data_IF_457125808216
#
_entry.id   IF_457125808216
#
_cell.length_a   1.000
_cell.length_b   1.000
_cell.length_c   1.000
_cell.angle_alpha   90.00
_cell.angle_beta   90.00
_cell.angle_gamma   90.00
#
_symmetry.space_group_name_H-M   'P 1'
#
loop_
_entity.id
_entity.type
_entity.pdbx_description
1 polymer ?
#
# COMPACT_ATOMS: atom_id res chain seq x y z
N UNK A 1 34.03 -6.47 -19.58
CA UNK A 1 33.90 -5.55 -18.62
C UNK A 1 32.42 -5.90 -17.43
N UNK A 2 32.99 -5.87 -16.51
CA UNK A 2 32.90 -6.89 -15.27
C UNK A 2 31.26 -6.34 -14.56
N UNK A 3 30.44 -7.27 -14.52
CA UNK A 3 29.08 -6.79 -13.85
C UNK A 3 29.60 -6.07 -12.36
N UNK A 4 29.32 -4.60 -12.21
CA UNK A 4 29.89 -4.28 -11.07
C UNK A 4 28.29 -4.99 -10.16
N UNK A 5 28.57 -4.97 -9.16
CA UNK A 5 27.20 -5.87 -8.66
C UNK A 5 26.70 -4.41 -7.54
N UNK A 6 25.26 -4.35 -7.67
CA UNK A 6 24.66 -2.79 -7.50
C UNK A 6 23.81 -3.67 -6.10
N UNK A 7 24.46 -2.73 -5.16
CA UNK A 7 24.01 -3.04 -3.88
C UNK A 7 22.72 -1.78 -3.83
N UNK A 8 21.59 -2.50 -3.08
CA UNK A 8 20.24 -1.82 -2.72
C UNK A 8 20.38 -1.61 -1.28
N UNK A 9 19.85 -0.62 -1.04
CA UNK A 9 19.79 -0.14 0.07
C UNK A 9 17.73 0.06 0.42
N UNK A 10 17.07 -0.95 1.18
CA UNK A 10 15.43 -1.22 1.34
C UNK A 10 14.99 -0.50 2.20
N UNK A 11 14.28 0.37 2.41
CA UNK A 11 13.77 0.83 3.45
C UNK A 11 12.11 0.52 3.15
N UNK A 12 11.49 -0.09 4.25
CA UNK A 12 9.59 -0.55 4.41
C UNK A 12 9.84 -0.04 5.05
N UNK A 13 8.52 0.84 4.78
CA UNK A 13 7.71 1.48 6.09
C UNK A 13 6.25 1.52 6.30
N UNK A 14 5.92 0.33 7.51
CA UNK A 14 4.58 0.60 7.91
C UNK A 14 3.84 1.44 7.89
N UNK A 15 2.38 1.07 7.43
CA UNK A 15 1.27 2.43 7.53
C UNK A 15 1.47 2.75 9.44
N UNK A 16 0.83 3.67 10.53
CA UNK A 16 1.23 4.33 12.12
C UNK A 16 -0.22 2.89 12.34
N UNK A 17 -0.08 2.46 13.14
CA UNK A 17 -0.86 1.28 14.29
C UNK A 17 -1.17 0.24 12.94
N UNK A 18 -0.61 0.09 12.16
CA UNK A 18 -0.89 -1.25 11.23
C UNK A 18 0.31 -2.48 11.51
N UNK A 19 0.97 -2.28 12.83
CA UNK A 19 1.43 -3.61 12.61
C UNK A 19 1.68 -3.81 14.38
N UNK A 20 1.52 -4.82 14.85
CA UNK A 20 1.49 -4.82 16.07
C UNK A 20 2.89 -4.85 16.63
N UNK A 21 3.20 -3.55 17.56
CA UNK A 21 4.77 -3.39 18.20
C UNK A 21 4.94 -3.88 19.29
N UNK A 22 5.89 -4.54 19.47
CA UNK A 22 6.79 -5.22 20.34
C UNK A 22 6.48 -4.38 21.64
N UNK A 23 6.43 -5.56 22.57
CA UNK A 23 5.97 -4.88 23.91
C UNK A 23 7.39 -3.96 24.54
N UNK A 24 8.30 -4.24 24.41
CA UNK A 24 9.54 -2.73 24.56
C UNK A 24 9.15 -1.58 24.16
N UNK A 25 8.16 -1.96 22.67
CA UNK A 25 8.07 -0.25 22.22
C UNK A 25 7.00 0.35 22.52
N UNK A 26 5.65 -0.79 22.88
CA UNK A 26 4.36 -0.21 23.06
C UNK A 26 4.19 0.99 23.55
N UNK A 27 5.34 1.27 24.47
CA UNK A 27 5.23 2.43 25.41
C UNK A 27 6.46 3.85 25.06
N UNK A 28 7.24 3.11 24.11
CA UNK A 28 8.10 4.29 23.59
C UNK A 28 7.67 4.78 22.18
N UNK A 29 6.60 6.14 22.78
CA UNK A 29 6.35 6.60 21.11
C UNK A 29 5.15 8.14 21.96
N UNK A 30 4.87 9.01 21.17
CA UNK A 30 4.14 9.36 21.22
C UNK A 30 2.82 9.11 20.48
N UNK A 31 3.04 7.55 20.08
CA UNK A 31 1.11 6.68 19.68
C UNK A 31 0.83 6.15 20.47
N UNK A 32 -0.23 5.89 20.56
CA UNK A 32 -0.72 4.37 21.41
C UNK A 32 -1.23 3.47 20.62
N UNK A 33 -0.96 2.57 20.72
CA UNK A 33 -1.65 1.18 19.82
C UNK A 33 -3.22 1.38 19.39
N UNK A 34 -4.16 2.02 19.97
CA UNK A 34 -5.61 2.16 19.89
C UNK A 34 -5.62 3.45 19.38
N UNK A 35 -4.47 4.48 18.96
CA UNK A 35 -4.92 5.49 18.17
C UNK A 35 -5.49 4.84 16.57
N UNK A 36 -5.94 6.14 16.15
CA UNK A 36 -6.75 6.21 14.61
C UNK A 36 -6.45 6.97 13.79
N UNK A 37 -5.60 6.50 13.23
CA UNK A 37 -4.94 7.59 11.30
C UNK A 37 -5.67 8.11 10.69
N UNK A 38 -6.25 8.65 10.33
CA UNK A 38 -6.53 8.83 8.98
C UNK A 38 -5.37 8.83 7.58
N UNK A 39 -5.58 9.17 6.55
CA UNK A 39 -4.67 9.39 5.26
C UNK A 39 -3.50 10.38 5.32
N UNK A 40 -4.15 11.19 5.91
CA UNK A 40 -3.25 12.76 5.99
C UNK A 40 -2.28 12.38 6.94
N UNK A 41 -2.24 12.05 8.04
CA UNK A 41 -1.59 11.48 9.52
C UNK A 41 -0.64 10.39 8.51
N UNK A 42 -0.82 9.38 8.21
CA UNK A 42 -0.12 8.35 7.32
C UNK A 42 0.66 9.06 6.25
N UNK A 43 0.09 10.47 5.52
CA UNK A 43 0.95 10.81 4.22
C UNK A 43 2.03 11.87 5.08
N UNK A 44 1.55 12.25 6.55
CA UNK A 44 3.00 12.94 7.31
C UNK A 44 3.46 12.35 7.82
N UNK A 45 3.24 10.89 8.37
CA UNK A 45 4.40 10.05 8.99
C UNK A 45 5.48 9.43 7.84
N UNK A 46 4.49 9.32 6.42
CA UNK A 46 5.86 8.83 5.56
C UNK A 46 6.98 10.21 4.89
N UNK A 47 6.55 11.10 5.09
CA UNK A 47 7.20 12.50 4.71
C UNK A 47 8.22 12.47 5.96
N UNK A 48 7.79 12.80 7.24
CA UNK A 48 8.87 12.31 8.38
C UNK A 48 9.51 11.22 8.42
N UNK A 49 9.62 10.12 8.08
CA UNK A 49 10.47 9.18 8.15
C UNK A 49 11.24 9.97 6.58
N UNK A 50 10.98 9.80 5.52
CA UNK A 50 12.10 10.41 4.32
C UNK A 50 12.51 11.26 4.87
N UNK A 51 12.53 12.76 5.31
CA UNK A 51 13.74 13.42 6.34
C UNK A 51 14.52 13.22 6.94
N UNK A 52 13.92 12.20 8.05
CA UNK A 52 14.91 11.58 9.32
C UNK A 52 15.96 10.90 8.72
N UNK A 53 15.52 9.56 7.83
CA UNK A 53 16.24 8.39 7.37
C UNK A 53 16.55 8.37 6.38
N UNK A 54 16.26 8.72 4.80
CA UNK A 54 16.76 8.73 3.96
C UNK A 54 17.76 9.97 3.69
N UNK A 55 19.47 9.24 2.71
CA UNK A 55 20.55 9.56 2.43
C UNK A 55 20.10 10.48 1.58
N UNK A 56 20.55 11.98 1.58
CA UNK A 56 20.63 13.00 0.98
C UNK A 56 21.17 12.72 -0.55
N UNK A 57 22.36 12.64 -0.23
CA UNK A 57 23.17 12.25 -1.69
C UNK A 57 22.69 11.09 -2.51
N UNK A 58 22.35 10.30 -1.97
CA UNK A 58 22.13 9.08 -2.72
C UNK A 58 21.01 8.49 -3.37
N UNK A 59 20.76 7.83 -4.88
CA UNK A 59 19.97 7.99 -5.53
C UNK A 59 18.84 7.25 -4.87
N UNK A 60 17.30 8.10 -4.97
CA UNK A 60 16.31 7.36 -4.72
C UNK A 60 15.29 7.07 -5.55
N UNK A 61 14.66 5.54 -5.52
CA UNK A 61 13.48 5.29 -5.88
C UNK A 61 12.49 5.02 -5.03
N UNK A 62 11.31 5.75 -5.16
CA UNK A 62 10.20 5.66 -4.15
C UNK A 62 9.28 4.97 -4.94
N UNK A 63 8.62 3.15 -4.06
CA UNK A 63 7.41 2.63 -4.77
C UNK A 63 6.56 3.03 -3.48
N UNK A 64 5.37 2.73 -4.43
CA UNK A 64 3.89 2.53 -3.82
C UNK A 64 3.01 1.98 -3.97
N UNK A 65 2.69 0.86 -3.48
CA UNK A 65 1.64 0.10 -3.40
C UNK A 65 0.06 0.37 -3.28
N UNK A 66 -0.80 0.21 -4.27
CA UNK A 66 -2.54 0.48 -3.53
C UNK A 66 -2.29 1.60 -3.22
N UNK A 67 -2.84 2.45 -2.05
CA UNK A 67 -2.97 3.61 -1.14
C UNK A 67 -1.71 4.21 -1.09
N UNK A 68 -0.58 3.34 -0.79
CA UNK A 68 0.46 3.49 -0.59
C UNK A 68 1.21 4.40 -1.95
N UNK A 69 0.77 4.23 -3.27
CA UNK A 69 0.79 5.68 -4.45
C UNK A 69 0.25 6.47 -4.38
N UNK A 70 -0.88 6.82 -3.77
CA UNK A 70 -1.28 7.91 -3.19
C UNK A 70 -0.54 8.76 -2.16
N UNK A 71 -0.24 8.24 -1.41
CA UNK A 71 0.65 8.40 -0.06
C UNK A 71 1.99 9.28 -0.68
N UNK A 72 2.36 8.17 -1.29
CA UNK A 72 3.81 8.73 -2.25
C UNK A 72 4.03 9.82 -3.05
N UNK A 73 2.73 9.89 -3.75
CA UNK A 73 2.42 11.21 -4.94
C UNK A 73 2.44 12.41 -3.83
N UNK A 74 1.62 12.08 -3.34
CA UNK A 74 1.28 13.27 -2.32
C UNK A 74 2.75 14.07 -0.88
N UNK A 75 3.77 13.14 -1.25
CA UNK A 75 5.00 13.85 -0.57
C UNK A 75 5.85 13.91 -1.76
N UNK A 76 5.98 13.72 -2.51
CA UNK A 76 7.06 13.88 -3.33
C UNK A 76 6.82 15.31 -3.75
N UNK A 77 5.98 16.77 -4.17
CA UNK A 77 6.34 17.82 -3.88
C UNK A 77 7.42 18.15 -2.78
N UNK A 78 7.28 18.12 -2.18
CA UNK A 78 8.47 18.09 -0.23
C UNK A 78 9.40 17.56 0.01
N UNK A 79 9.24 16.92 -1.53
CA UNK A 79 11.01 16.00 -1.19
C UNK A 79 11.60 15.86 -2.51
N UNK A 80 11.52 16.06 -3.69
CA UNK A 80 11.77 16.19 -4.96
C UNK A 80 13.26 16.86 -4.51
N UNK A 81 13.25 18.39 -4.00
CA UNK A 81 14.70 19.27 -4.23
C UNK A 81 15.15 19.08 -3.33
N UNK A 82 15.07 18.13 -2.08
CA UNK A 82 15.95 17.44 -1.00
C UNK A 82 16.43 16.29 -0.85
N UNK A 83 16.24 15.78 -2.03
CA UNK A 83 16.61 14.19 -2.24
C UNK A 83 16.99 13.91 -3.63
N UNK A 84 17.64 13.32 -4.24
CA UNK A 84 18.21 13.16 -5.57
C UNK A 84 17.42 11.65 -5.63
N UNK A 85 15.99 12.32 -5.87
CA UNK A 85 14.68 11.19 -6.49
C UNK A 85 14.73 11.00 -7.87
N UNK A 86 15.11 9.57 -8.10
CA UNK A 86 15.09 9.13 -9.44
C UNK A 86 13.96 8.90 -10.14
N UNK A 87 12.57 8.01 -9.51
CA UNK A 87 11.85 7.78 -9.58
C UNK A 87 10.84 7.25 -8.94
N UNK A 88 9.42 7.40 -8.82
CA UNK A 88 8.55 7.00 -8.18
C UNK A 88 7.55 6.26 -9.05
N UNK A 89 7.12 5.27 -8.29
CA UNK A 89 6.70 4.21 -9.19
C UNK A 89 5.06 3.43 -8.08
N UNK A 90 4.19 3.78 -9.17
CA UNK A 90 2.86 3.58 -8.18
C UNK A 90 2.61 2.30 -8.76
N UNK A 91 2.36 1.22 -7.95
CA UNK A 91 2.14 -0.34 -8.69
C UNK A 91 0.54 -0.77 -7.95
N UNK A 92 -0.46 -1.06 -9.04
CA UNK A 92 -1.47 -1.23 -8.39
C UNK A 92 -2.48 -0.05 -8.34
N UNK A 93 -1.75 1.01 -8.49
CA UNK A 93 -2.29 2.71 -7.94
C UNK A 93 -3.61 2.84 -7.91
N UNK A 94 -3.84 2.90 -6.42
CA UNK A 94 -5.26 3.40 -6.35
C UNK A 94 -5.49 5.18 -5.96
N UNK A 95 -5.06 5.86 -7.15
CA UNK A 95 -5.20 7.23 -6.66
C UNK A 95 -6.49 7.83 -7.57
N UNK A 96 -7.15 7.27 -7.98
CA UNK A 96 -8.60 7.41 -8.62
C UNK A 96 -9.63 6.67 -8.43
N UNK A 97 -10.71 7.06 -8.07
CA UNK A 97 -11.84 6.47 -8.00
C UNK A 97 -12.02 5.42 -7.88
N UNK A 98 -11.49 5.32 -6.39
CA UNK A 98 -11.43 3.68 -5.56
C UNK A 98 -12.58 2.87 -5.20
N UNK A 99 -13.79 4.56 -4.77
CA UNK A 99 -15.31 3.81 -4.62
C UNK A 99 -15.78 3.59 -5.17
N UNK A 100 -15.47 3.43 -6.40
CA UNK A 100 -16.65 3.14 -7.65
C UNK A 100 -15.80 2.08 -8.54
N UNK A 101 -15.04 1.57 -7.80
CA UNK A 101 -14.07 0.26 -8.38
C UNK A 101 -15.07 -0.85 -8.06
N UNK A 102 -14.64 -1.87 -9.18
CA UNK A 102 -15.48 -3.10 -8.58
C UNK A 102 -15.36 -3.60 -6.94
N UNK A 103 -13.97 -3.83 -6.50
CA UNK A 103 -13.55 -3.94 -5.15
C UNK A 103 -14.06 -2.56 -3.88
N UNK A 104 -14.13 -1.64 -4.35
CA UNK A 104 -14.19 -0.48 -3.51
C UNK A 104 -15.92 -0.20 -3.38
N UNK A 105 -16.71 -0.88 -4.18
CA UNK A 105 -18.34 -0.95 -4.31
C UNK A 105 -18.83 -1.81 -3.50
N UNK A 106 -17.98 -3.42 -3.41
CA UNK A 106 -18.06 -4.17 -2.44
C UNK A 106 -17.52 -3.98 -1.12
N UNK A 107 -16.39 -3.14 -0.59
CA UNK A 107 -15.87 -2.66 0.67
C UNK A 107 -17.47 -1.58 1.47
N UNK A 108 -17.21 -0.70 0.55
CA UNK A 108 -18.35 0.34 1.32
C UNK A 108 -19.68 -0.35 1.45
N UNK A 109 -20.13 -1.54 0.44
CA UNK A 109 -21.45 -2.36 1.22
C UNK A 109 -20.80 -2.79 2.21
N UNK A 110 -19.80 -3.77 2.43
CA UNK A 110 -19.32 -4.32 4.05
C UNK A 110 -19.04 -3.20 5.08
N UNK A 111 -18.63 -2.15 4.65
CA UNK A 111 -18.58 -0.87 5.79
C UNK A 111 -19.81 -0.61 6.27
N UNK A 112 -20.73 -0.41 5.43
CA UNK A 112 -22.41 0.33 5.37
C UNK A 112 -23.31 -0.72 6.58
N UNK A 113 -22.46 -1.60 6.27
CA UNK A 113 -23.40 -2.86 7.09
C UNK A 113 -22.72 -3.46 8.55
N UNK A 114 -21.55 -2.79 8.46
CA UNK A 114 -20.76 -3.02 9.78
C UNK A 114 -21.52 -1.43 10.90
N UNK A 115 -21.61 -0.57 9.78
CA UNK A 115 -22.06 0.64 10.67
C UNK A 115 -23.51 0.73 10.95
N UNK A 116 -24.16 0.15 10.26
CA UNK A 116 -25.84 -0.36 10.43
C UNK A 116 -25.71 -1.13 11.29
N UNK A 117 -24.78 -2.15 11.89
CA UNK A 117 -24.47 -3.26 12.96
C UNK A 117 -23.46 -3.17 13.65
N UNK A 118 -23.42 -2.16 14.97
CA UNK A 118 -22.88 -1.71 15.70
C UNK A 118 -21.97 -3.27 16.52
N UNK A 119 -23.10 -4.06 16.78
CA UNK A 119 -23.03 -5.33 17.83
C UNK A 119 -22.09 -6.24 16.90
N UNK A 120 -22.40 -6.77 15.85
CA UNK A 120 -21.35 -7.29 14.67
C UNK A 120 -20.02 -6.82 14.32
N UNK A 121 -19.67 -5.43 14.46
CA UNK A 121 -18.36 -4.77 14.63
C UNK A 121 -17.59 -5.02 15.77
N UNK A 122 -18.26 -5.11 16.81
CA UNK A 122 -17.70 -5.22 18.32
C UNK A 122 -17.72 -6.66 18.33
N UNK A 123 -18.34 -7.26 18.14
CA UNK A 123 -18.30 -8.93 18.08
C UNK A 123 -17.51 -9.60 17.83
N UNK A 124 -17.42 -9.39 15.73
CA UNK A 124 -15.72 -9.89 15.40
C UNK A 124 -14.08 -9.43 15.78
N UNK A 125 -14.63 -8.01 16.40
CA UNK A 125 -13.15 -7.24 16.46
C UNK A 125 -12.56 -7.33 18.21
N UNK A 126 -13.90 -8.30 18.71
CA UNK A 126 -13.61 -8.27 20.23
C UNK A 126 -12.82 -10.31 20.19
N UNK A 127 -13.54 -11.07 19.01
CA UNK A 127 -13.13 -12.58 18.88
C UNK A 127 -11.66 -12.81 18.47
N UNK A 128 -10.85 -11.10 17.46
CA UNK A 128 -10.13 -11.63 16.70
C UNK A 128 -8.65 -11.48 17.94
N UNK A 129 -8.63 -11.02 19.08
CA UNK A 129 -8.15 -10.65 20.42
C UNK A 129 -7.69 -12.18 21.12
N UNK A 130 -8.44 -13.20 21.03
CA UNK A 130 -8.77 -14.46 22.03
C UNK A 130 -8.51 -15.37 20.81
N UNK A 131 -7.94 -15.15 19.15
CA UNK A 131 -7.76 -16.09 18.99
C UNK A 131 -6.71 -16.61 19.14
N UNK A 132 -5.81 -18.08 18.61
CA UNK A 132 -4.48 -18.47 18.96
C UNK A 132 -3.96 -17.99 17.74
N UNK A 133 -2.44 -17.52 18.26
CA UNK A 133 -2.22 -17.21 16.25
C UNK A 133 -2.33 -18.25 15.23
N UNK A 134 -1.95 -19.48 15.92
CA UNK A 134 -2.09 -20.84 15.25
C UNK A 134 -3.14 -20.87 14.22
N UNK A 135 -4.29 -20.40 14.71
CA UNK A 135 -5.95 -20.61 14.54
C UNK A 135 -5.32 -19.16 13.23
N UNK A 136 -5.36 -17.82 13.39
CA UNK A 136 -5.19 -16.92 12.31
C UNK A 136 -4.30 -17.61 11.47
N UNK A 137 -2.91 -17.76 11.48
CA UNK A 137 -2.10 -18.66 10.39
C UNK A 137 -3.01 -19.39 9.46
N UNK A 138 -3.77 -19.98 10.44
CA UNK A 138 -4.65 -21.36 9.57
C UNK A 138 -6.05 -20.78 8.62
N UNK A 139 -6.35 -19.51 9.29
CA UNK A 139 -7.34 -19.28 8.71
C UNK A 139 -6.78 -18.11 7.00
N UNK A 140 -5.94 -17.93 7.78
CA UNK A 140 -4.92 -17.04 6.19
C UNK A 140 -4.20 -18.11 5.49
N UNK A 141 -3.70 -19.17 5.88
CA UNK A 141 -3.39 -20.08 5.19
C UNK A 141 -4.22 -20.60 4.23
N UNK A 142 -5.61 -20.98 4.81
CA UNK A 142 -7.15 -21.53 4.05
C UNK A 142 -8.01 -20.60 2.94
N UNK A 143 -7.17 -19.10 3.53
CA UNK A 143 -7.79 -18.11 2.10
C UNK A 143 -6.84 -18.05 1.25
N UNK A 144 -5.37 -17.87 1.11
CA UNK A 144 -4.48 -18.20 0.70
C UNK A 144 -4.43 -19.77 -0.22
N UNK A 145 -5.03 -19.61 -1.05
CA UNK A 145 -5.03 -20.96 -1.92
C UNK A 145 -3.94 -21.36 -2.68
N UNK A 146 -2.87 -21.45 -2.79
CA UNK A 146 -1.62 -21.69 -3.79
C UNK A 146 -0.60 -22.45 -3.37
N UNK A 147 0.31 -23.24 -3.85
CA UNK A 147 1.41 -23.61 -4.03
C UNK A 147 2.62 -22.57 -3.07
N UNK A 148 3.27 -22.91 -2.25
CA UNK A 148 4.12 -22.30 -1.08
C UNK A 148 4.12 -20.94 -0.99
N UNK A 149 3.26 -20.72 -0.63
CA UNK A 149 2.92 -18.52 -0.14
C UNK A 149 4.27 -18.63 1.35
N UNK A 150 4.91 -17.72 1.17
CA UNK A 150 6.21 -18.02 2.32
C UNK A 150 5.64 -17.81 3.41
N UNK A 151 6.06 -18.51 4.54
CA UNK A 151 5.93 -18.37 5.89
C UNK A 151 5.83 -16.72 6.36
N UNK A 152 6.55 -16.23 6.17
CA UNK A 152 6.79 -14.91 6.46
C UNK A 152 5.47 -13.72 6.20
N UNK A 153 4.87 -13.97 4.56
CA UNK A 153 3.89 -13.62 4.27
C UNK A 153 2.51 -13.82 5.05
N UNK A 154 2.52 -15.43 5.31
CA UNK A 154 1.74 -16.10 6.56
C UNK A 154 1.01 -15.29 7.49
N UNK A 155 2.81 -15.06 8.29
CA UNK A 155 2.71 -14.48 9.94
C UNK A 155 2.34 -12.62 9.29
N UNK A 156 2.89 -12.03 8.57
CA UNK A 156 2.13 -10.98 8.27
C UNK A 156 1.32 -10.68 7.97
N UNK A 157 0.20 -11.41 7.13
CA UNK A 157 -0.72 -11.11 6.97
C UNK A 157 -2.07 -11.74 8.11
N UNK A 158 -1.18 -12.90 9.06
CA UNK A 158 -1.78 -12.62 10.45
C UNK A 158 -1.77 -11.78 11.53
N UNK A 159 -0.86 -10.85 11.43
CA UNK A 159 -1.27 -9.99 12.17
C UNK A 159 -1.63 -8.75 11.42
N UNK A 160 -2.47 -8.86 10.60
CA UNK A 160 -3.44 -7.81 10.01
C UNK A 160 -5.19 -8.07 11.02
N UNK A 161 -4.77 -9.57 11.41
CA UNK A 161 -6.44 -10.07 12.18
C UNK A 161 -5.88 -9.56 13.94
N UNK A 162 -5.03 -8.87 14.24
CA UNK A 162 -4.48 -7.96 15.54
C UNK A 162 -6.19 -7.00 15.77
N UNK A 163 -6.75 -6.99 16.51
CA UNK A 163 -8.47 -6.02 17.10
C UNK A 163 -7.96 -4.79 16.67
N UNK A 164 -6.81 -3.99 17.31
CA UNK A 164 -6.28 -2.55 17.05
C UNK A 164 -5.21 -2.77 15.65
N UNK A 165 -4.54 -3.65 14.79
CA UNK A 165 -4.73 -3.18 13.78
C UNK A 165 -5.86 -3.33 12.67
N UNK A 166 -6.42 -4.46 12.91
CA UNK A 166 -7.89 -4.22 11.83
C UNK A 166 -8.76 -3.17 12.50
N UNK A 167 -9.12 -2.55 13.15
CA UNK A 167 -9.66 -1.59 13.35
C UNK A 167 -9.16 -0.29 12.86
N UNK A 168 -7.93 -0.05 12.96
CA UNK A 168 -7.08 0.88 12.04
C UNK A 168 -6.95 0.63 10.47
N UNK A 169 -7.24 -0.81 9.96
CA UNK A 169 -7.35 -0.43 8.55
C UNK A 169 -9.07 -0.69 8.18
N UNK A 170 -9.50 -0.61 8.89
CA UNK A 170 -11.72 -0.44 9.05
C UNK A 170 -11.54 1.21 8.87
N UNK A 171 -10.71 2.08 9.92
CA UNK A 171 -10.95 3.62 9.93
C UNK A 171 -10.52 4.41 8.57
N UNK A 172 -8.99 3.63 8.10
CA UNK A 172 -8.51 4.22 6.84
C UNK A 172 -8.78 3.84 5.88
N UNK A 173 -10.12 2.88 5.12
CA UNK A 173 -10.33 2.56 4.56
C UNK A 173 -11.91 2.71 4.36
N UNK A 174 -12.00 3.72 5.10
CA UNK A 174 -13.22 5.11 5.39
C UNK A 174 -12.97 5.76 4.63
N UNK A 175 -11.64 6.65 5.70
CA UNK A 175 -11.36 7.43 4.50
C UNK A 175 -10.69 7.74 3.38
N UNK A 176 -9.77 6.30 3.09
CA UNK A 176 -9.57 6.45 1.65
C UNK A 176 -10.78 6.71 0.45
N UNK A 177 -11.80 5.73 1.30
CA UNK A 177 -13.23 5.73 0.04
C UNK A 177 -13.84 6.80 -0.05
N UNK A 178 -13.38 8.00 1.20
CA UNK A 178 -14.35 9.26 0.48
C UNK A 178 -13.10 10.25 0.45
N UNK A 179 -12.17 9.84 0.23
CA UNK A 179 -10.99 11.01 -0.36
C UNK A 179 -10.61 10.42 -1.49
N UNK A 180 -10.32 9.14 -1.93
CA UNK A 180 -9.79 8.95 -3.24
C UNK A 180 -10.88 8.59 -4.03
N UNK A 181 -11.75 9.78 -4.64
CA UNK A 181 -13.18 9.99 -5.69
C UNK A 181 -12.83 10.33 -6.63
N UNK A 182 -12.10 11.67 -6.73
CA UNK A 182 -11.42 11.84 -8.59
C UNK A 182 -10.21 12.37 -8.59
N UNK A 183 -9.50 12.32 -9.07
CA UNK A 183 -8.12 11.81 -9.88
C UNK A 183 -7.49 13.55 -9.41
N UNK A 184 -6.95 13.96 -8.60
CA UNK A 184 -6.25 15.31 -8.62
C UNK A 184 -5.39 15.29 -9.27
N UNK A 185 -4.72 16.43 -9.97
CA UNK A 185 -3.82 16.35 -11.08
C UNK A 185 -2.54 16.91 -10.49
N UNK A 186 -2.69 17.36 -9.35
CA UNK A 186 -1.57 18.02 -8.74
C UNK A 186 -0.71 16.79 -8.00
N UNK A 187 -0.98 15.65 -7.87
CA UNK A 187 -0.31 14.12 -7.99
C UNK A 187 0.77 14.05 -8.81
N UNK A 188 0.33 14.54 -10.14
CA UNK A 188 1.31 14.16 -11.10
C UNK A 188 2.17 15.48 -11.63
N UNK A 189 2.05 16.27 -10.48
CA UNK A 189 2.99 17.89 -10.98
C UNK A 189 4.43 17.56 -11.19
N UNK A 190 4.73 16.15 -11.33
CA UNK A 190 6.35 16.04 -11.48
C UNK A 190 6.35 14.96 -12.40
N UNK A 191 5.13 14.30 -13.36
CA UNK A 191 4.95 13.50 -14.24
C UNK A 191 6.33 13.06 -15.32
N UNK A 192 7.40 13.81 -14.87
CA UNK A 192 8.79 13.08 -15.51
C UNK A 192 9.25 12.03 -14.53
N UNK A 193 9.21 12.35 -13.32
CA UNK A 193 9.83 11.19 -12.19
C UNK A 193 8.58 10.36 -12.17
N UNK A 194 7.15 10.31 -12.74
CA UNK A 194 6.16 9.03 -12.34
C UNK A 194 6.02 8.13 -13.01
N UNK A 195 6.29 7.34 -12.43
CA UNK A 195 5.87 5.48 -13.24
C UNK A 195 4.11 5.11 -12.72
N UNK A 196 3.57 4.55 -13.37
CA UNK A 196 2.76 3.70 -13.17
C UNK A 196 2.64 2.43 -13.36
N UNK A 197 2.70 1.27 -12.79
CA UNK A 197 1.69 -0.30 -12.76
C UNK A 197 1.04 -0.48 -12.76
N UNK A 198 -0.19 -0.94 -13.74
CA UNK A 198 -1.44 -1.23 -13.60
C UNK A 198 -1.98 -3.03 -13.99
N UNK A 199 -2.38 -3.51 -13.20
CA UNK A 199 -3.05 -4.87 -13.12
C UNK A 199 -4.41 -4.68 -14.29
N UNK A 200 -4.38 -5.97 -15.59
CA UNK A 200 -5.22 -6.12 -16.29
C UNK A 200 -6.49 -6.27 -15.52
N UNK A 201 -6.45 -7.26 -14.48
CA UNK A 201 -7.45 -7.93 -14.09
C UNK A 201 -7.91 -7.23 -12.44
N UNK A 202 -7.24 -6.03 -12.05
CA UNK A 202 -7.25 -5.73 -10.56
C UNK A 202 -8.86 -4.55 -10.27
N UNK A 203 -9.54 -5.53 -9.47
CA UNK A 203 -10.85 -5.11 -9.07
C UNK A 203 -10.68 -4.06 -8.30
N UNK A 204 -9.53 -3.20 -8.17
CA UNK A 204 -9.45 -2.14 -7.51
C UNK A 204 -9.17 -0.82 -7.84
N UNK A 205 -8.26 -0.74 -9.18
CA UNK A 205 -7.74 0.00 -10.44
C UNK A 205 -8.20 -0.84 -11.67
N UNK A 206 -9.29 -0.83 -12.46
CA UNK A 206 -9.32 -0.81 -13.86
C UNK A 206 -8.74 -0.65 -14.55
N UNK A 207 -8.16 -1.42 -15.99
CA UNK A 207 -7.56 -1.23 -16.71
C UNK A 207 -7.32 0.12 -17.27
N UNK A 208 -9.09 0.40 -17.48
CA UNK A 208 -9.37 1.69 -17.59
C UNK A 208 -9.13 2.98 -16.81
N UNK A 209 -8.44 3.24 -16.10
CA UNK A 209 -7.92 3.70 -15.08
C UNK A 209 -6.12 4.17 -15.71
N UNK A 210 -5.74 2.69 -16.04
CA UNK A 210 -4.62 3.15 -16.86
C UNK A 210 -4.48 3.44 -18.11
N UNK A 211 -5.03 3.16 -19.27
CA UNK A 211 -5.36 3.71 -20.10
C UNK A 211 -5.53 5.67 -20.26
N UNK A 212 -6.55 5.90 -19.18
CA UNK A 212 -6.59 7.57 -18.47
C UNK A 212 -5.90 7.84 -17.81
N UNK A 213 -4.95 7.04 -17.28
CA UNK A 213 -3.60 7.79 -16.85
C UNK A 213 -1.73 7.41 -17.86
N UNK A 214 -1.96 7.28 -18.98
CA UNK A 214 -1.28 7.10 -20.34
C UNK A 214 -1.47 8.38 -20.97
N UNK A 215 -3.27 8.96 -20.87
CA UNK A 215 -2.87 10.09 -21.55
C UNK A 215 -2.95 11.11 -21.01
N UNK A 216 -2.81 10.96 -19.29
CA UNK A 216 -1.96 12.19 -18.59
C UNK A 216 -0.41 12.28 -17.96
N UNK A 217 0.35 11.48 -18.24
CA UNK A 217 1.68 11.22 -18.48
C UNK A 217 2.25 11.13 -19.72
N UNK A 218 3.79 10.88 -19.73
CA UNK A 218 4.93 10.87 -20.80
C UNK A 218 4.92 9.41 -21.24
N UNK A 219 5.13 9.38 -22.96
CA UNK A 219 4.18 8.08 -23.28
C UNK A 219 6.01 7.11 -22.65
N UNK A 220 5.42 6.11 -22.56
CA UNK A 220 6.23 4.92 -21.91
C UNK A 220 6.50 4.69 -19.95
N UNK A 221 5.46 6.01 -19.13
CA UNK A 221 5.25 6.01 -17.85
C UNK A 221 4.46 5.18 -17.30
N UNK A 222 3.41 4.66 -18.51
CA UNK A 222 2.28 3.77 -17.94
C UNK A 222 2.89 2.34 -18.61
N UNK A 223 2.80 1.28 -17.62
CA UNK A 223 2.98 -0.12 -18.07
C UNK A 223 1.35 -0.76 -17.46
N UNK A 224 0.90 -1.56 -18.52
CA UNK A 224 0.21 -2.30 -18.01
C UNK A 224 0.34 -3.59 -18.01
N UNK A 225 0.47 -4.58 -16.97
CA UNK A 225 0.28 -6.31 -16.55
C UNK A 225 0.24 -6.26 -17.74
N UNK A 226 0.70 -7.91 -18.25
CA UNK A 226 0.70 -9.08 -19.30
C UNK A 226 0.62 -9.91 -18.52
N UNK A 227 1.27 -10.06 -17.14
CA UNK A 227 1.65 -11.75 -16.78
C UNK A 227 0.23 -12.01 -16.00
N UNK A 228 -0.55 -11.11 -15.56
CA UNK A 228 -2.21 -11.28 -14.85
C UNK A 228 -2.08 -11.37 -12.77
N UNK A 229 -1.06 -10.52 -12.93
CA UNK A 229 -0.67 -10.42 -11.38
C UNK A 229 -1.74 -9.67 -10.88
N UNK A 230 -1.84 -10.35 -9.31
CA UNK A 230 -3.09 -9.78 -8.60
C UNK A 230 -3.27 -8.55 -7.68
N UNK A 231 -3.70 -7.84 -7.92
CA UNK A 231 -3.61 -6.48 -6.90
C UNK A 231 -2.39 -7.24 -5.83
N UNK A 232 -2.82 -8.33 -5.06
CA UNK A 232 -1.50 -8.38 -3.85
C UNK A 232 -1.07 -9.20 -4.64
N UNK A 233 -0.24 -9.09 -5.36
CA UNK A 233 1.03 -9.36 -6.34
C UNK A 233 1.87 -9.80 -5.24
N UNK A 234 2.19 -9.29 -3.94
CA UNK A 234 3.11 -9.45 -3.33
C UNK A 234 3.09 -10.72 -2.46
N UNK A 235 1.42 -11.23 -2.36
CA UNK A 235 1.69 -13.10 -2.13
C UNK A 235 2.10 -14.23 -2.81
N UNK A 236 2.24 -13.57 -4.35
CA UNK A 236 2.47 -14.50 -5.26
C UNK A 236 3.43 -14.15 -6.67
N UNK A 237 2.90 -13.32 -7.19
CA UNK A 237 3.66 -12.70 -8.29
C UNK A 237 4.95 -11.13 -7.98
N UNK A 238 5.19 -11.50 -6.93
CA UNK A 238 5.98 -10.93 -6.07
C UNK A 238 7.76 -10.28 -7.08
N UNK A 239 8.41 -11.84 -7.59
CA UNK A 239 9.00 -11.96 -8.64
C UNK A 239 9.29 -11.48 -10.23
N UNK A 240 7.31 -11.27 -10.48
CA UNK A 240 7.38 -11.06 -12.19
C UNK A 240 7.36 -9.83 -11.81
N UNK A 241 6.20 -8.95 -11.05
CA UNK A 241 6.79 -7.51 -11.23
C UNK A 241 8.07 -7.00 -10.68
N UNK A 242 8.61 -7.73 -9.81
CA UNK A 242 10.22 -7.22 -9.56
C UNK A 242 10.95 -7.09 -10.76
N UNK A 243 10.41 -7.87 -11.77
CA UNK A 243 11.41 -7.70 -13.16
C UNK A 243 11.31 -6.74 -13.88
N UNK A 244 10.05 -6.44 -13.89
CA UNK A 244 9.09 -5.16 -14.58
C UNK A 244 10.01 -4.30 -14.23
N UNK A 245 10.30 -4.22 -12.50
CA UNK A 245 10.55 -2.65 -12.62
C UNK A 245 11.81 -2.61 -12.65
N UNK A 246 13.06 -3.43 -13.02
CA UNK A 246 14.01 -3.42 -13.10
C UNK A 246 14.09 -2.81 -14.38
N UNK A 247 12.95 -2.57 -15.25
CA UNK A 247 13.02 -1.45 -16.49
C UNK A 247 12.89 -0.35 -16.01
N UNK A 248 12.85 0.02 -14.98
CA UNK A 248 12.77 1.10 -14.72
C UNK A 248 14.06 1.86 -13.70
N UNK A 249 14.92 0.78 -12.85
CA UNK A 249 15.66 1.29 -12.18
C UNK A 249 16.53 0.71 -12.97
N UNK A 250 17.33 1.63 -13.75
CA UNK A 250 18.21 1.83 -13.93
C UNK A 250 19.53 2.14 -13.66
#
# INVERSE_FOLDING_TARGET
>A
MGDRKRHYLFYTVSHLNHVALPAELKSSGKHRPYDRFQLDAQVQHKLDFVREHLPKAQKVYILGHSIGSYMMLRILPYIKDDFNIRKVIGLFPTVEKMADSPNGVRLKRVLATLDANDWLAKGMSFWLDFLPVSVKKWLVTWNLTGDMVPSDVVMSAAELLHMNVFRNIVHMSHDELNKVCDFDQTLIANKDLVYFYYGREDGWCPEDHGYAMEARLPGGHVVLDEDGCEHAFVIRDGAVVAEQLLRFIK
#
